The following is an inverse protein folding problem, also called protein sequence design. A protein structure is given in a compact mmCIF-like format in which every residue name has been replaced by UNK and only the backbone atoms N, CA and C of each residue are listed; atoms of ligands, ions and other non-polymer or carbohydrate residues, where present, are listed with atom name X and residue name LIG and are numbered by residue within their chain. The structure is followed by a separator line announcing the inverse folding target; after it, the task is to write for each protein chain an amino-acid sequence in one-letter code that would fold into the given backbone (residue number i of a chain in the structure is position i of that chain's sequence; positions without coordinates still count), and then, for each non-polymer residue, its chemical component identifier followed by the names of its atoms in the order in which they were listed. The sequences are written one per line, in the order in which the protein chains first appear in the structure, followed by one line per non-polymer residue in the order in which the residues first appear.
data_IF_322048418750
#
_entry.id   IF_322048418750
#
_cell.length_a   1.000
_cell.length_b   1.000
_cell.length_c   1.000
_cell.angle_alpha   90.00
_cell.angle_beta   90.00
_cell.angle_gamma   90.00
#
_symmetry.space_group_name_H-M   'P 1'
#
loop_
_entity.id
_entity.type
_entity.pdbx_description
1 polymer ?
#
# COMPACT_ATOMS: atom_id res chain seq x y z
N UNK A 1 8.74 37.08 -6.04
CA UNK A 1 9.22 35.47 -5.03
C UNK A 1 8.22 35.91 -3.97
N UNK A 2 7.45 34.75 -3.68
CA UNK A 2 6.10 34.65 -2.67
C UNK A 2 6.24 33.75 -2.00
N UNK A 3 7.06 33.46 -1.05
CA UNK A 3 7.11 32.24 -0.33
C UNK A 3 5.79 31.65 0.54
N UNK A 4 4.90 30.93 -0.07
CA UNK A 4 3.85 30.48 1.10
C UNK A 4 3.87 29.07 1.70
N UNK A 5 4.77 28.68 2.99
CA UNK A 5 5.10 28.00 3.81
C UNK A 5 3.62 27.49 4.60
N UNK A 6 2.77 26.57 4.04
CA UNK A 6 1.85 25.87 4.73
C UNK A 6 2.07 24.68 5.47
N UNK A 7 2.67 24.89 6.76
CA UNK A 7 2.90 23.58 7.25
C UNK A 7 1.41 22.95 7.85
N UNK A 8 1.38 21.77 7.32
CA UNK A 8 0.27 21.03 7.67
C UNK A 8 0.40 20.29 8.55
N UNK A 9 0.35 20.29 9.92
CA UNK A 9 -0.01 19.27 10.62
C UNK A 9 -1.38 18.39 10.74
N UNK A 10 -1.42 17.23 10.79
CA UNK A 10 -1.96 15.81 10.27
C UNK A 10 -2.03 15.81 11.84
N UNK A 11 -2.71 16.05 12.75
CA UNK A 11 -3.14 15.21 14.19
C UNK A 11 -3.60 13.84 14.06
N UNK A 12 -2.83 12.78 14.33
CA UNK A 12 -3.82 11.11 15.41
C UNK A 12 -4.66 11.66 15.96
N UNK A 13 -5.96 10.86 15.68
CA UNK A 13 -6.90 10.67 16.33
C UNK A 13 -7.73 9.38 15.39
N UNK A 14 -8.67 8.59 15.91
CA UNK A 14 -8.69 8.53 17.01
C UNK A 14 -8.86 6.64 17.09
N UNK A 15 -8.51 6.06 18.07
CA UNK A 15 -8.92 4.62 18.34
C UNK A 15 -10.02 4.13 18.47
N UNK A 16 -11.02 3.16 17.43
CA UNK A 16 -12.27 2.84 18.06
C UNK A 16 -12.28 1.79 19.00
N UNK A 17 -11.99 1.65 19.76
CA UNK A 17 -12.63 0.31 20.83
C UNK A 17 -13.87 0.30 20.50
N UNK A 18 -14.59 -0.91 20.14
CA UNK A 18 -16.22 -0.98 20.65
C UNK A 18 -15.63 -2.21 20.73
N UNK A 19 -16.19 -3.24 21.49
CA UNK A 19 -16.25 -4.89 21.61
C UNK A 19 -17.82 -5.08 22.17
N UNK A 20 -18.84 -5.40 21.47
CA UNK A 20 -20.40 -5.76 21.69
C UNK A 20 -19.88 -7.26 22.84
N UNK A 21 -20.14 -6.54 23.51
CA UNK A 21 -20.69 -7.70 24.71
C UNK A 21 -21.51 -9.53 24.48
N UNK A 22 -20.73 -10.33 24.30
CA UNK A 22 -21.47 -11.31 23.98
C UNK A 22 -21.70 -12.29 25.06
N UNK A 23 -22.76 -12.90 25.43
CA UNK A 23 -23.93 -13.72 26.57
C UNK A 23 -22.56 -14.98 26.90
N UNK A 24 -22.63 -15.40 27.98
CA UNK A 24 -21.56 -17.04 27.61
C UNK A 24 -22.40 -18.18 27.29
N UNK A 25 -21.44 -18.44 26.31
CA UNK A 25 -22.02 -20.03 25.57
C UNK A 25 -21.11 -20.68 26.29
N UNK A 26 -21.21 -21.85 26.74
CA UNK A 26 -20.98 -23.25 27.25
C UNK A 26 -19.68 -23.52 26.73
N UNK A 27 -18.42 -23.60 27.66
CA UNK A 27 -17.09 -23.54 27.35
C UNK A 27 -17.01 -25.32 26.54
N UNK A 28 -16.64 -25.57 25.45
CA UNK A 28 -15.94 -26.20 24.20
C UNK A 28 -14.93 -25.44 24.38
N UNK A 29 -13.88 -26.69 24.53
CA UNK A 29 -12.24 -26.13 25.02
C UNK A 29 -11.77 -25.39 23.67
N UNK A 30 -11.20 -24.25 23.96
CA UNK A 30 -10.35 -23.88 22.90
C UNK A 30 -9.74 -24.64 21.91
N UNK A 31 -10.26 -25.13 20.39
CA UNK A 31 -9.05 -24.96 20.04
C UNK A 31 -7.99 -24.14 19.48
N UNK A 32 -6.81 -24.65 19.85
CA UNK A 32 -5.74 -23.73 20.00
C UNK A 32 -5.46 -22.68 18.65
N UNK A 33 -5.21 -21.56 18.27
CA UNK A 33 -4.99 -20.81 17.58
C UNK A 33 -4.38 -20.93 16.37
N UNK A 34 -5.04 -21.19 15.23
CA UNK A 34 -3.79 -21.66 13.98
C UNK A 34 -3.47 -20.54 14.03
N UNK A 35 -2.28 -20.13 13.37
CA UNK A 35 -1.46 -19.08 13.55
C UNK A 35 -1.33 -19.13 12.02
N UNK A 36 -2.11 -18.23 11.49
CA UNK A 36 -1.85 -17.93 9.65
C UNK A 36 -0.38 -17.56 9.18
N UNK A 37 0.16 -18.32 8.10
CA UNK A 37 1.45 -17.79 8.06
C UNK A 37 1.67 -16.18 7.69
N UNK A 38 2.56 -15.55 7.95
CA UNK A 38 2.59 -14.24 7.27
C UNK A 38 2.86 -14.25 5.85
N UNK A 39 1.77 -13.81 4.90
CA UNK A 39 1.42 -13.77 3.51
C UNK A 39 2.77 -13.29 3.04
N UNK A 40 3.54 -13.73 1.61
CA UNK A 40 4.58 -13.33 1.04
C UNK A 40 4.42 -12.21 0.21
N UNK A 41 5.30 -11.31 1.10
CA UNK A 41 5.66 -9.93 0.58
C UNK A 41 5.48 -9.81 -0.94
N UNK A 42 4.75 -8.92 -0.87
CA UNK A 42 4.20 -8.55 -2.67
C UNK A 42 5.04 -7.89 -3.50
N UNK A 43 5.89 -7.91 -4.47
CA UNK A 43 6.75 -7.52 -4.91
C UNK A 43 6.31 -5.49 -5.52
N UNK A 44 7.30 -4.99 -5.65
CA UNK A 44 6.92 -3.72 -6.19
C UNK A 44 6.71 -3.44 -7.72
N UNK A 45 5.42 -2.76 -7.69
CA UNK A 45 4.54 -2.49 -9.46
C UNK A 45 4.38 -1.24 -8.97
N UNK A 46 4.27 -0.36 -10.05
CA UNK A 46 3.67 0.61 -10.57
C UNK A 46 2.27 0.97 -11.14
N UNK A 47 1.62 1.78 -10.37
CA UNK A 47 0.42 1.56 -11.21
C UNK A 47 0.09 2.69 -12.85
N UNK A 48 -0.51 1.73 -13.65
CA UNK A 48 -0.79 2.70 -14.56
C UNK A 48 -2.50 2.94 -14.37
N UNK A 49 -2.90 4.61 -14.42
CA UNK A 49 -3.46 5.02 -14.18
C UNK A 49 -4.62 4.54 -15.99
N UNK A 50 -4.10 4.93 -16.77
CA UNK A 50 -4.69 4.59 -17.98
C UNK A 50 -5.07 3.21 -18.29
N UNK A 51 -4.68 2.14 -17.67
CA UNK A 51 -4.65 0.42 -17.52
C UNK A 51 -5.60 0.28 -16.17
N UNK A 52 -5.85 1.04 -15.48
CA UNK A 52 -6.10 0.94 -13.82
C UNK A 52 -5.65 -0.33 -13.70
N UNK A 53 -4.74 -0.79 -13.95
CA UNK A 53 -3.30 -2.01 -13.47
C UNK A 53 -2.44 -1.54 -12.75
N UNK A 54 -2.04 -2.38 -11.66
CA UNK A 54 -0.49 -2.43 -11.19
C UNK A 54 0.60 -3.09 -12.53
N UNK A 55 1.49 -2.77 -12.86
CA UNK A 55 2.50 -3.08 -13.84
C UNK A 55 3.59 -3.76 -13.18
N UNK A 56 4.57 -4.79 -13.34
CA UNK A 56 5.85 -5.07 -12.78
C UNK A 56 7.23 -4.15 -13.23
N UNK A 57 8.04 -4.41 -12.18
CA UNK A 57 9.27 -3.61 -12.45
C UNK A 57 10.29 -3.67 -14.07
N UNK A 58 10.16 -2.89 -14.63
CA UNK A 58 10.98 -2.85 -15.83
C UNK A 58 10.20 -2.93 -16.82
N UNK A 59 8.70 -2.61 -17.09
CA UNK A 59 7.91 -2.35 -17.74
C UNK A 59 8.23 -1.42 -18.51
N UNK A 60 7.78 -0.68 -19.88
CA UNK A 60 8.17 0.08 -20.35
C UNK A 60 6.23 0.36 -20.47
N UNK A 61 5.71 1.32 -20.78
CA UNK A 61 4.39 2.24 -21.30
C UNK A 61 4.72 3.25 -21.32
N UNK A 62 3.33 4.14 -22.64
CA UNK A 62 2.69 5.12 -22.26
C UNK A 62 1.93 5.36 -21.27
N UNK A 63 1.91 6.34 -20.45
CA UNK A 63 1.29 6.68 -19.28
C UNK A 63 0.76 8.27 -19.44
N UNK A 64 -0.70 8.60 -20.13
CA UNK A 64 -0.93 9.75 -20.58
C UNK A 64 -0.27 10.64 -21.45
N UNK A 65 0.31 9.77 -22.63
CA UNK A 65 1.49 10.42 -23.73
C UNK A 65 2.50 10.05 -23.50
N UNK A 66 2.89 9.94 -22.16
CA UNK A 66 4.21 9.68 -21.90
C UNK A 66 5.41 8.44 -21.74
N UNK A 67 5.85 8.09 -23.03
CA UNK A 67 6.64 6.91 -22.02
C UNK A 67 7.85 6.89 -21.05
N UNK A 68 7.43 5.82 -20.35
CA UNK A 68 7.82 5.70 -19.11
C UNK A 68 8.46 4.42 -19.10
N UNK A 69 9.07 4.08 -17.79
CA UNK A 69 9.30 2.82 -17.50
C UNK A 69 9.36 2.95 -16.24
N UNK A 70 8.83 1.45 -15.56
CA UNK A 70 8.64 1.18 -13.95
C UNK A 70 10.06 1.12 -13.28
N UNK A 71 10.43 1.77 -11.95
CA UNK A 71 11.83 0.85 -11.60
C UNK A 71 11.42 1.26 -11.08
N UNK A 72 12.66 0.51 -9.85
CA UNK A 72 12.43 -0.39 -8.66
C UNK A 72 13.45 1.65 -8.41
N UNK A 73 12.95 1.81 -6.65
CA UNK A 73 13.17 3.16 -6.29
C UNK A 73 14.70 2.68 -5.92
N UNK A 74 15.80 3.57 -5.15
CA UNK A 74 16.99 3.14 -4.75
C UNK A 74 17.10 2.47 -3.54
N UNK A 75 16.02 3.01 -2.57
CA UNK A 75 16.00 1.80 -1.64
C UNK A 75 15.54 0.53 -1.69
N UNK A 76 14.81 -0.02 -3.02
CA UNK A 76 14.67 -1.29 -2.96
C UNK A 76 13.23 -1.70 -2.68
N UNK A 77 12.64 -0.71 -2.01
CA UNK A 77 10.92 -0.92 -1.09
C UNK A 77 10.07 -0.95 -2.02
N UNK A 78 10.10 0.24 -3.31
CA UNK A 78 9.18 0.56 -4.27
C UNK A 78 9.40 0.72 -5.57
N UNK A 79 8.66 0.88 -6.70
CA UNK A 79 8.67 1.12 -7.94
C UNK A 79 8.21 2.69 -7.79
N UNK A 80 8.89 3.59 -9.22
CA UNK A 80 7.81 4.42 -9.75
C UNK A 80 8.19 4.57 -11.22
N UNK A 81 7.32 5.02 -12.00
CA UNK A 81 7.58 5.61 -13.24
C UNK A 81 8.82 6.98 -13.48
N UNK A 82 9.74 6.54 -14.27
CA UNK A 82 10.23 7.36 -14.62
C UNK A 82 10.73 7.35 -16.16
N UNK A 83 10.87 8.73 -16.82
CA UNK A 83 11.09 8.99 -18.25
C UNK A 83 11.79 7.43 -18.75
N UNK A 84 11.35 6.95 -20.08
CA UNK A 84 11.51 6.04 -20.56
C UNK A 84 12.87 6.90 -21.66
N UNK A 85 13.91 6.11 -21.96
CA UNK A 85 14.92 6.85 -22.88
C UNK A 85 14.32 6.05 -24.59
#
# INVERSE_FOLDING_TARGET
MRTILVASLFLLTAACASSPETKPVAATAPAAPVVAAPAAPKAPECYNGDLGSFQAVGTVATVSGVKVQCKLTSDGKGASWNTAK
#
